data_IF_026614704372
#
_entry.id   IF_026614704372
#
_cell.length_a   1.000
_cell.length_b   1.000
_cell.length_c   1.000
_cell.angle_alpha   90.00
_cell.angle_beta   90.00
_cell.angle_gamma   90.00
#
_symmetry.space_group_name_H-M   'P 1'
#
loop_
_entity.id
_entity.type
_entity.pdbx_description
1 polymer ?
#
# COMPACT_ATOMS: atom_id res chain seq x y z
N UNK A 1 18.33 33.27 26.30
CA UNK A 1 16.92 33.00 26.76
C UNK A 1 16.10 33.47 24.95
N UNK A 2 14.52 32.59 24.78
CA UNK A 2 14.26 33.02 23.73
C UNK A 2 13.38 34.03 24.05
N UNK A 3 13.27 34.79 22.68
CA UNK A 3 12.27 36.26 23.50
C UNK A 3 10.71 35.76 23.61
N UNK A 4 10.17 37.20 24.38
CA UNK A 4 8.90 37.24 24.61
C UNK A 4 7.97 37.16 23.54
N UNK A 5 7.07 36.38 23.19
CA UNK A 5 6.11 35.21 24.09
C UNK A 5 6.60 33.63 23.73
N UNK A 6 7.50 33.57 22.81
CA UNK A 6 8.33 31.86 22.50
C UNK A 6 8.79 31.25 23.85
N UNK A 7 7.50 30.16 23.83
CA UNK A 7 7.80 29.20 25.01
C UNK A 7 8.01 27.87 24.20
N UNK A 8 8.90 26.71 24.62
CA UNK A 8 8.68 25.68 24.33
C UNK A 8 8.17 24.65 25.17
N UNK A 9 7.51 23.75 24.79
CA UNK A 9 6.38 23.22 25.16
C UNK A 9 6.59 21.57 25.01
N UNK A 10 6.74 20.61 25.87
CA UNK A 10 6.71 19.32 25.74
C UNK A 10 5.52 18.61 25.74
N UNK A 11 5.44 17.90 24.49
CA UNK A 11 3.66 17.90 24.11
C UNK A 11 3.64 15.90 24.43
N UNK A 12 4.64 15.60 23.46
CA UNK A 12 4.32 13.80 23.96
C UNK A 12 5.72 13.26 24.05
N UNK A 13 6.02 11.52 24.11
CA UNK A 13 7.68 11.14 23.84
C UNK A 13 7.10 10.71 23.36
N UNK A 14 7.73 9.69 22.42
CA UNK A 14 7.96 8.55 21.36
C UNK A 14 8.55 7.30 22.02
N UNK A 15 7.89 6.05 22.00
CA UNK A 15 8.55 4.47 22.73
C UNK A 15 7.84 3.71 22.53
N UNK A 16 8.15 2.80 21.22
CA UNK A 16 9.22 3.36 20.81
C UNK A 16 8.86 3.67 19.29
N UNK A 17 9.99 4.43 18.28
CA UNK A 17 9.57 5.02 16.72
C UNK A 17 10.69 4.51 16.27
N UNK A 18 10.03 4.67 14.74
CA UNK A 18 11.36 4.48 13.46
C UNK A 18 10.99 5.73 12.75
N UNK A 19 12.11 6.60 12.33
CA UNK A 19 12.27 7.54 11.76
C UNK A 19 12.86 7.60 10.08
N UNK A 20 11.74 7.46 9.27
CA UNK A 20 11.97 7.19 8.14
C UNK A 20 12.49 7.93 6.81
N UNK A 21 12.20 9.27 6.59
CA UNK A 21 12.58 10.21 6.45
C UNK A 21 11.99 11.53 6.83
N UNK A 22 12.05 12.90 6.35
CA UNK A 22 11.74 13.92 6.45
C UNK A 22 10.01 13.91 6.46
N UNK A 23 9.25 14.34 7.20
CA UNK A 23 7.78 14.01 7.14
C UNK A 23 7.38 12.25 6.93
N UNK A 24 7.72 11.47 7.46
CA UNK A 24 7.53 10.25 7.50
C UNK A 24 8.11 9.77 8.65
N UNK A 25 7.74 8.89 9.79
CA UNK A 25 7.68 8.36 10.83
C UNK A 25 6.51 8.01 11.68
N UNK A 26 6.77 6.95 12.41
CA UNK A 26 6.26 5.93 13.14
C UNK A 26 6.34 5.76 14.54
N UNK A 27 5.54 5.86 15.45
CA UNK A 27 5.65 5.59 17.04
C UNK A 27 4.76 5.62 17.87
N UNK A 28 4.90 4.61 18.92
CA UNK A 28 3.89 5.03 20.07
C UNK A 28 4.24 6.21 20.63
N UNK A 29 3.30 7.10 20.80
CA UNK A 29 3.53 8.43 21.73
C UNK A 29 2.78 8.39 23.17
N UNK A 30 3.51 9.18 24.32
CA UNK A 30 2.90 8.84 25.59
C UNK A 30 3.08 10.45 25.49
N UNK A 31 1.41 10.90 26.02
CA UNK A 31 1.18 12.40 26.58
C UNK A 31 1.59 12.91 28.03
N UNK A 32 1.46 11.68 28.39
CA UNK A 32 1.50 12.05 30.43
C UNK A 32 2.17 11.01 30.75
N UNK A 33 2.49 10.93 31.88
CA UNK A 33 3.56 9.21 32.70
C UNK A 33 2.65 8.69 33.34
N UNK A 34 1.27 8.49 33.44
CA UNK A 34 0.37 7.97 33.91
C UNK A 34 -0.13 7.14 32.90
N UNK A 35 0.14 7.43 31.68
CA UNK A 35 -0.47 6.72 30.01
C UNK A 35 0.10 5.50 30.07
N UNK A 36 -0.58 4.20 29.68
CA UNK A 36 -0.03 2.73 30.00
C UNK A 36 -0.18 2.75 28.63
N UNK A 37 -1.35 3.05 28.11
CA UNK A 37 -1.92 2.38 26.19
C UNK A 37 -1.03 3.62 25.72
N UNK A 38 -0.14 3.24 24.53
CA UNK A 38 0.52 4.56 23.97
C UNK A 38 -0.67 4.75 22.88
N UNK A 39 -0.22 5.91 21.89
CA UNK A 39 -1.04 6.32 20.89
C UNK A 39 -0.70 5.77 19.68
N UNK A 40 -1.13 5.19 18.51
CA UNK A 40 -0.09 4.86 17.42
C UNK A 40 0.09 6.42 16.56
N UNK A 41 1.29 7.17 16.76
CA UNK A 41 1.08 7.86 15.81
C UNK A 41 1.70 7.53 14.28
N UNK A 42 1.46 8.04 13.56
CA UNK A 42 1.86 8.07 12.22
C UNK A 42 1.90 9.13 11.35
N UNK A 43 2.65 9.64 11.07
CA UNK A 43 3.34 10.58 9.86
C UNK A 43 3.55 10.40 8.81
N UNK A 44 3.02 10.43 7.62
CA UNK A 44 3.22 10.70 6.05
C UNK A 44 3.80 9.31 5.48
N UNK A 45 3.87 7.97 6.44
CA UNK A 45 3.81 7.07 6.24
C UNK A 45 2.27 6.51 5.23
N UNK A 46 2.29 4.97 5.13
CA UNK A 46 1.31 4.29 4.03
C UNK A 46 0.17 4.25 4.54
N UNK A 47 0.00 4.18 6.01
CA UNK A 47 -0.84 3.98 6.61
C UNK A 47 -2.17 4.68 6.90
N UNK A 48 -1.44 6.09 7.13
CA UNK A 48 -2.17 7.31 6.97
C UNK A 48 -2.19 8.09 5.42
N UNK A 49 -2.16 7.54 4.44
CA UNK A 49 -1.91 7.83 3.02
C UNK A 49 -2.86 7.25 1.64
N UNK A 50 -4.03 8.19 1.58
CA UNK A 50 -4.69 7.14 0.64
C UNK A 50 -4.99 6.89 -0.50
N UNK A 51 -3.41 7.24 -0.93
CA UNK A 51 -2.98 6.65 -2.82
C UNK A 51 -2.63 5.34 -2.82
N UNK A 52 -2.59 4.24 -1.73
CA UNK A 52 -2.05 3.09 -2.12
C UNK A 52 -3.75 2.23 -1.49
N UNK A 53 -4.16 0.82 -1.75
CA UNK A 53 -5.01 0.04 -0.96
C UNK A 53 -5.14 -0.48 0.16
N UNK A 54 -6.23 -0.42 0.99
CA UNK A 54 -6.75 -0.83 2.23
C UNK A 54 -5.56 -2.39 3.07
N UNK A 55 -5.43 -2.78 1.76
CA UNK A 55 -4.26 -3.95 1.66
C UNK A 55 -3.03 -3.22 2.91
N UNK A 56 -2.35 -2.76 1.57
CA UNK A 56 -1.05 -2.24 2.53
C UNK A 56 -0.81 -1.77 3.77
N UNK A 57 -2.26 -0.07 4.37
CA UNK A 57 -2.26 0.43 5.28
C UNK A 57 -2.58 -1.01 6.35
N UNK A 58 -3.26 -1.79 6.39
CA UNK A 58 -3.58 -2.80 7.92
C UNK A 58 -2.69 -3.58 7.75
N UNK A 59 -1.72 -4.36 6.44
CA UNK A 59 -0.65 -4.90 6.69
C UNK A 59 0.70 -4.38 7.55
N UNK A 60 0.82 -2.90 6.74
CA UNK A 60 1.88 -2.27 7.39
C UNK A 60 1.53 -1.88 9.30
N UNK A 61 0.64 -1.61 9.30
CA UNK A 61 -0.43 -1.35 10.45
C UNK A 61 0.03 -2.12 11.30
N UNK A 62 -0.09 -3.79 10.88
CA UNK A 62 -0.61 -4.72 12.09
C UNK A 62 1.01 -5.20 12.39
N UNK A 63 1.84 -4.83 11.57
CA UNK A 63 3.33 -5.38 11.70
C UNK A 63 4.21 -4.36 12.49
N UNK A 64 4.29 -3.26 12.33
CA UNK A 64 4.80 -2.05 13.22
C UNK A 64 3.79 -2.15 14.36
N UNK A 65 2.46 -2.56 14.99
CA UNK A 65 2.03 -3.00 16.26
C UNK A 65 2.59 -4.53 16.50
N UNK A 66 2.90 -4.98 15.89
CA UNK A 66 3.19 -6.35 16.46
C UNK A 66 5.39 -6.32 16.68
N UNK A 67 5.69 -5.07 16.04
CA UNK A 67 6.59 -5.46 15.96
C UNK A 67 7.01 -4.62 17.48
N UNK A 68 6.56 -3.43 17.48
CA UNK A 68 6.42 -2.36 18.73
C UNK A 68 6.08 -3.17 20.37
N UNK A 69 4.92 -3.94 20.00
CA UNK A 69 4.93 -4.58 21.27
C UNK A 69 5.88 -5.51 21.43
N UNK A 70 5.92 -6.55 20.64
CA UNK A 70 7.19 -7.88 20.48
C UNK A 70 8.40 -7.84 20.61
N UNK A 71 9.40 -6.69 19.94
CA UNK A 71 10.52 -6.80 19.32
C UNK A 71 11.29 -7.50 18.71
N UNK A 72 10.25 -8.71 18.02
CA UNK A 72 10.17 -9.80 17.06
C UNK A 72 10.22 -9.76 16.11
N UNK A 73 11.28 -9.80 15.35
CA UNK A 73 11.28 -9.42 13.77
C UNK A 73 10.66 -10.83 13.15
N UNK A 74 11.19 -12.32 13.69
CA UNK A 74 10.36 -13.27 13.32
C UNK A 74 8.90 -13.81 13.32
N UNK A 75 8.43 -12.63 14.23
CA UNK A 75 6.64 -12.95 14.82
C UNK A 75 6.04 -11.91 13.23
N UNK A 76 6.42 -10.76 13.16
CA UNK A 76 6.17 -9.83 11.82
C UNK A 76 6.35 -10.82 10.79
N UNK A 77 7.80 -11.07 10.01
CA UNK A 77 7.98 -12.52 9.01
C UNK A 77 6.66 -12.95 8.98
N UNK A 78 6.67 -14.06 9.94
CA UNK A 78 5.64 -15.28 10.34
C UNK A 78 3.99 -14.13 9.20
N UNK A 79 3.45 -13.24 10.23
CA UNK A 79 2.49 -12.32 9.70
C UNK A 79 2.33 -11.92 8.24
N UNK A 80 3.27 -11.49 7.75
CA UNK A 80 3.66 -10.62 6.22
C UNK A 80 3.70 -12.03 5.46
N UNK A 81 4.40 -12.97 5.89
CA UNK A 81 4.22 -14.60 4.68
C UNK A 81 3.05 -14.78 4.48
N UNK A 82 1.66 -15.08 5.50
CA UNK A 82 0.71 -15.43 5.50
C UNK A 82 0.08 -14.18 5.20
N UNK A 83 0.22 -13.32 4.91
CA UNK A 83 -1.03 -11.98 4.19
C UNK A 83 0.11 -12.16 2.69
N UNK A 84 0.72 -12.39 2.66
CA UNK A 84 1.28 -12.42 1.53
C UNK A 84 0.71 -13.76 0.46
N UNK A 85 0.65 -14.93 1.11
CA UNK A 85 0.25 -15.86 1.04
C UNK A 85 -1.35 -15.75 0.12
N UNK A 86 -2.10 -15.23 1.03
CA UNK A 86 -3.93 -14.73 1.34
C UNK A 86 -3.48 -13.86 -0.20
N UNK A 87 -3.16 -13.34 -0.15
CA UNK A 87 -2.80 -12.50 -1.59
C UNK A 87 -2.87 -12.82 -2.60
N UNK A 88 -1.24 -14.17 -2.45
CA UNK A 88 -1.58 -14.52 -4.07
C UNK A 88 -2.28 -15.88 -4.32
N UNK A 89 -3.05 -16.17 -3.25
CA UNK A 89 -4.17 -17.58 -3.36
C UNK A 89 -5.51 -16.88 -4.19
N UNK A 90 -5.57 -15.24 -4.34
CA UNK A 90 -6.78 -14.45 -4.32
C UNK A 90 -7.80 -14.72 -3.23
N UNK A 91 -7.25 -14.69 -1.93
CA UNK A 91 -7.87 -14.97 -0.49
C UNK A 91 -8.39 -13.41 0.14
N UNK A 92 -8.08 -12.35 -0.89
CA UNK A 92 -8.00 -11.41 -0.10
C UNK A 92 -9.43 -10.55 -1.36
N UNK A 93 -9.90 -9.77 0.15
CA UNK A 93 -11.14 -8.92 -0.05
C UNK A 93 -11.30 -7.72 -1.57
N UNK A 94 -11.97 -7.39 -2.82
CA UNK A 94 -12.02 -6.53 -3.33
C UNK A 94 -11.72 -5.18 -2.89
N UNK A 95 -12.59 -5.26 -1.70
CA UNK A 95 -12.48 -3.90 -1.04
C UNK A 95 -11.17 -3.59 -0.19
N UNK A 96 -10.35 -4.58 0.08
CA UNK A 96 -9.21 -4.45 0.44
C UNK A 96 -7.59 -3.91 -0.52
N UNK A 97 -8.03 -4.85 -2.01
CA UNK A 97 -7.33 -4.44 -3.35
C UNK A 97 -7.23 -3.34 -4.04
N UNK A 98 -8.82 -2.48 -3.39
CA UNK A 98 -9.21 -1.35 -4.68
C UNK A 98 -8.53 -0.17 -4.35
N UNK A 99 -7.46 0.27 -5.40
CA UNK A 99 -7.30 1.74 -5.40
C UNK A 99 -7.82 2.83 -5.73
N UNK A 100 -7.65 3.93 -4.80
CA UNK A 100 -8.44 5.27 -5.37
C UNK A 100 -7.67 5.89 -5.64
N UNK A 101 -7.61 7.00 -7.26
CA UNK A 101 -6.27 7.58 -7.60
C UNK A 101 -7.39 8.83 -8.15
N UNK A 102 -6.78 10.04 -7.98
CA UNK A 102 -7.33 11.47 -8.30
C UNK A 102 -7.60 11.50 -9.83
N UNK A 103 -9.06 11.65 -10.52
CA UNK A 103 -8.51 12.47 -11.90
C UNK A 103 -8.63 14.00 -11.83
N UNK A 104 -7.75 14.07 -12.46
CA UNK A 104 -7.54 15.62 -12.34
C UNK A 104 -8.23 16.35 -13.84
N UNK A 105 -9.24 15.81 -14.59
CA UNK A 105 -9.50 16.08 -15.65
C UNK A 105 -8.74 16.02 -16.80
N UNK A 106 -9.58 15.38 -18.25
CA UNK A 106 -8.91 15.20 -19.34
C UNK A 106 -7.80 15.87 -19.94
N UNK A 107 -8.05 17.55 -19.94
CA UNK A 107 -7.16 18.25 -20.05
C UNK A 107 -6.35 18.93 -19.47
N UNK A 108 -5.85 18.42 -17.95
CA UNK A 108 -4.90 18.83 -17.70
C UNK A 108 -4.06 17.12 -17.35
N UNK A 109 -3.72 16.58 -18.12
CA UNK A 109 -2.83 15.45 -18.31
C UNK A 109 -1.81 15.68 -19.33
N UNK A 110 -0.44 15.32 -19.60
CA UNK A 110 -0.02 15.45 -20.63
C UNK A 110 -0.54 14.51 -21.91
N UNK A 111 -0.20 14.92 -23.26
CA UNK A 111 -0.72 14.27 -24.23
C UNK A 111 0.37 12.78 -24.11
N UNK A 112 -0.53 11.37 -24.39
CA UNK A 112 -0.04 10.29 -24.16
C UNK A 112 -0.14 9.74 -22.63
N UNK A 113 -0.23 10.45 -21.59
CA UNK A 113 -0.05 9.99 -20.39
C UNK A 113 -1.31 8.52 -20.05
N UNK A 114 -1.01 7.79 -19.39
CA UNK A 114 -1.48 6.47 -19.32
C UNK A 114 -1.38 6.23 -17.42
N UNK A 115 -2.06 7.03 -17.23
CA UNK A 115 -2.32 7.06 -15.80
C UNK A 115 -3.54 6.46 -15.71
N UNK A 116 -3.87 5.49 -14.33
CA UNK A 116 -5.08 4.87 -14.29
C UNK A 116 -6.24 5.18 -14.07
N UNK A 117 -6.55 6.51 -13.55
CA UNK A 117 -7.60 7.02 -13.48
C UNK A 117 -8.24 7.54 -14.95
N UNK A 118 -7.20 7.73 -15.73
CA UNK A 118 -7.16 8.68 -16.87
C UNK A 118 -8.12 7.57 -18.01
N UNK A 119 -7.35 6.46 -17.87
CA UNK A 119 -7.26 5.28 -18.81
C UNK A 119 -8.70 4.71 -18.82
N UNK A 120 -9.32 4.67 -17.41
CA UNK A 120 -10.67 4.43 -16.73
C UNK A 120 -11.60 5.53 -17.38
N UNK A 121 -11.52 6.70 -17.06
CA UNK A 121 -12.23 7.83 -17.46
C UNK A 121 -12.00 7.87 -19.01
N UNK A 122 -11.77 7.25 -19.89
CA UNK A 122 -11.70 7.08 -21.40
C UNK A 122 -12.70 5.93 -21.57
N UNK A 123 -12.31 4.78 -20.86
CA UNK A 123 -13.06 3.61 -20.61
C UNK A 123 -14.77 3.58 -20.22
N UNK A 124 -14.49 4.33 -19.38
CA UNK A 124 -16.16 4.73 -19.11
C UNK A 124 -16.79 5.55 -19.95
N UNK A 125 -16.18 6.80 -20.86
CA UNK A 125 -16.69 7.80 -21.77
C UNK A 125 -16.98 7.49 -23.02
N UNK A 126 -16.28 5.98 -23.49
CA UNK A 126 -16.49 5.26 -24.72
C UNK A 126 -17.74 4.81 -25.06
N UNK A 127 -18.48 4.38 -23.06
CA UNK A 127 -19.35 3.54 -23.42
C UNK A 127 -20.46 4.75 -23.03
N UNK A 128 -20.18 5.28 -22.29
CA UNK A 128 -21.61 6.71 -21.69
C UNK A 128 -20.65 7.70 -22.02
N UNK A 129 -20.42 9.08 -22.74
CA UNK A 129 -20.31 10.12 -22.72
C UNK A 129 -20.50 11.31 -21.25
N UNK A 130 -21.41 10.57 -20.44
CA UNK A 130 -21.90 11.34 -20.11
C UNK A 130 -21.15 11.02 -18.06
N UNK A 131 -20.66 9.80 -18.35
CA UNK A 131 -19.44 9.03 -17.13
C UNK A 131 -18.47 9.85 -16.64
N UNK A 132 -18.05 10.60 -17.65
CA UNK A 132 -16.76 11.27 -17.14
C UNK A 132 -16.94 12.02 -15.58
N UNK A 133 -15.80 11.14 -14.97
CA UNK A 133 -15.26 11.63 -13.62
C UNK A 133 -15.08 13.02 -13.43
N UNK A 134 -15.44 13.47 -11.84
CA UNK A 134 -15.42 15.22 -11.68
C UNK A 134 -14.06 15.56 -11.61
N UNK A 135 -13.37 16.55 -11.50
CA UNK A 135 -12.14 16.67 -11.08
C UNK A 135 -12.37 16.56 -9.79
N UNK A 136 -10.60 16.22 -9.25
CA UNK A 136 -10.27 15.87 -7.75
C UNK A 136 -11.34 14.11 -7.38
N UNK A 137 -11.79 13.87 -8.26
CA UNK A 137 -13.19 12.64 -7.94
C UNK A 137 -11.91 11.57 -7.93
N UNK A 138 -12.27 10.71 -6.63
CA UNK A 138 -11.10 9.54 -6.66
C UNK A 138 -11.98 8.67 -7.37
N UNK A 139 -10.94 8.47 -8.34
CA UNK A 139 -11.62 6.94 -9.53
C UNK A 139 -10.76 5.50 -8.82
N UNK A 140 -11.72 4.94 -8.49
CA UNK A 140 -11.10 3.33 -8.13
C UNK A 140 -11.23 2.42 -8.92
N UNK A 141 -10.20 1.54 -8.66
CA UNK A 141 -9.89 0.38 -9.42
C UNK A 141 -9.23 -0.50 -9.13
N UNK A 142 -8.51 -1.70 -9.80
CA UNK A 142 -8.34 -3.15 -9.00
C UNK A 142 -7.12 -3.23 -10.14
N UNK A 143 -6.43 -4.24 -10.14
CA UNK A 143 -5.12 -4.58 -11.28
C UNK A 143 -5.16 -6.35 -11.61
N UNK A 144 -5.63 -6.95 -12.41
CA UNK A 144 -6.02 -8.03 -12.54
C UNK A 144 -4.50 -8.83 -13.41
N UNK A 145 -4.57 -10.13 -13.41
CA UNK A 145 -3.84 -10.86 -13.99
C UNK A 145 -4.18 -10.99 -15.60
N UNK A 146 -2.83 -10.75 -16.07
CA UNK A 146 -3.11 -10.60 -17.70
C UNK A 146 -1.55 -11.49 -17.92
N UNK A 147 -1.17 -11.52 -19.44
CA UNK A 147 -0.21 -12.68 -20.04
C UNK A 147 0.97 -11.89 -19.71
N UNK A 148 2.08 -12.19 -19.44
CA UNK A 148 3.46 -12.05 -19.18
C UNK A 148 3.46 -10.31 -20.16
N UNK A 149 4.33 -9.83 -19.83
CA UNK A 149 4.98 -8.30 -20.47
C UNK A 149 3.47 -7.97 -21.14
N UNK A 150 2.03 -7.92 -20.03
CA UNK A 150 0.81 -6.98 -20.86
C UNK A 150 1.30 -5.66 -20.04
N UNK A 151 0.97 -4.57 -20.80
CA UNK A 151 1.31 -3.34 -19.76
C UNK A 151 0.48 -2.49 -19.03
N UNK A 152 0.99 -2.42 -17.74
CA UNK A 152 0.17 -2.10 -16.41
C UNK A 152 -1.79 -1.74 -16.50
N UNK A 153 -1.39 -0.75 -17.48
CA UNK A 153 -2.64 -0.01 -17.90
C UNK A 153 -3.97 -0.48 -18.20
N UNK A 154 -3.61 -1.81 -19.32
CA UNK A 154 -4.26 -2.86 -19.72
C UNK A 154 -4.80 -3.18 -18.45
N UNK A 155 -3.99 -3.65 -17.50
CA UNK A 155 -4.61 -4.63 -16.85
C UNK A 155 -5.00 -4.12 -15.41
N UNK A 156 -5.74 -2.51 -15.68
CA UNK A 156 -6.23 -1.77 -14.70
C UNK A 156 -7.91 -2.03 -14.77
N UNK A 157 -8.63 -2.68 -14.40
CA UNK A 157 -10.08 -2.58 -14.23
C UNK A 157 -10.86 -1.93 -13.44
N UNK A 158 -12.03 -1.35 -13.29
CA UNK A 158 -13.12 -1.14 -12.24
C UNK A 158 -13.26 -2.13 -11.34
N UNK A 159 -13.23 -1.74 -10.08
CA UNK A 159 -13.58 -2.95 -8.97
C UNK A 159 -14.98 -3.51 -9.62
N UNK A 160 -15.95 -3.25 -10.08
CA UNK A 160 -17.22 -4.22 -10.05
C UNK A 160 -16.82 -5.00 -11.50
N UNK A 161 -15.77 -4.70 -12.40
CA UNK A 161 -15.65 -5.97 -13.38
C UNK A 161 -15.27 -7.25 -12.96
N UNK A 162 -14.61 -7.58 -11.67
CA UNK A 162 -14.31 -8.55 -10.98
C UNK A 162 -15.35 -9.18 -10.37
N UNK A 163 -16.23 -8.43 -9.91
CA UNK A 163 -17.49 -8.83 -8.88
C UNK A 163 -18.61 -9.34 -10.25
N UNK A 164 -18.65 -8.93 -11.90
CA UNK A 164 -19.29 -9.42 -12.70
C UNK A 164 -18.93 -10.06 -13.42
N UNK A 165 -17.73 -10.30 -13.89
CA UNK A 165 -16.73 -11.31 -14.61
C UNK A 165 -15.99 -12.26 -13.96
N UNK A 166 -16.33 -13.71 -13.79
CA UNK A 166 -16.04 -14.33 -13.27
C UNK A 166 -14.19 -15.14 -14.09
N UNK A 167 -14.31 -14.58 -14.96
CA UNK A 167 -12.80 -15.16 -15.64
C UNK A 167 -11.90 -14.05 -15.16
N UNK A 168 -11.94 -13.06 -14.64
CA UNK A 168 -10.92 -12.02 -13.71
C UNK A 168 -10.57 -12.36 -12.72
N UNK A 169 -9.43 -12.64 -12.10
CA UNK A 169 -8.52 -12.49 -11.27
C UNK A 169 -7.43 -11.35 -10.39
N UNK A 170 -7.78 -11.38 -9.35
CA UNK A 170 -6.48 -10.11 -9.08
C UNK A 170 -5.27 -10.79 -9.14
N UNK A 171 -4.40 -9.61 -9.73
CA UNK A 171 -2.99 -9.77 -9.80
C UNK A 171 -2.39 -9.71 -8.09
N UNK A 172 -2.22 -10.57 -7.61
CA UNK A 172 -1.76 -10.94 -5.99
C UNK A 172 -0.01 -10.78 -6.07
N UNK A 173 0.39 -11.06 -7.17
CA UNK A 173 1.77 -10.62 -7.71
C UNK A 173 1.96 -9.46 -7.66
N UNK A 174 1.18 -8.46 -7.76
CA UNK A 174 1.58 -7.22 -8.19
C UNK A 174 1.05 -6.88 -6.78
N UNK A 175 0.27 -7.11 -6.32
CA UNK A 175 -0.20 -6.02 -4.69
C UNK A 175 0.86 -6.47 -3.76
N UNK A 176 1.71 -7.95 -3.83
CA UNK A 176 2.59 -7.67 -3.07
C UNK A 176 4.04 -6.84 -3.36
N UNK A 177 4.20 -7.25 -4.71
CA UNK A 177 5.60 -6.94 -5.20
C UNK A 177 6.03 -5.36 -5.20
N UNK A 178 4.93 -4.97 -5.77
CA UNK A 178 4.81 -3.57 -6.49
C UNK A 178 4.00 -2.13 -5.15
N UNK A 179 3.40 -3.40 -4.22
CA UNK A 179 2.84 -2.38 -3.00
C UNK A 179 2.97 -2.98 -1.38
N UNK A 180 2.98 -3.93 -1.05
CA UNK A 180 3.04 -4.62 -0.06
C UNK A 180 4.42 -4.79 0.74
N UNK A 181 5.44 -5.02 0.37
CA UNK A 181 6.94 -5.32 0.06
C UNK A 181 7.44 -3.98 0.08
N UNK A 182 7.32 -3.20 -0.60
CA UNK A 182 8.01 -2.06 -0.81
C UNK A 182 7.29 -1.36 0.41
N UNK A 183 6.35 -0.97 0.83
CA UNK A 183 5.80 -0.18 1.85
C UNK A 183 7.26 -1.03 3.62
N UNK A 184 6.84 -1.99 3.68
CA UNK A 184 7.06 -2.87 4.86
C UNK A 184 9.33 -2.65 4.64
N UNK A 185 9.76 -2.69 3.63
CA UNK A 185 11.15 -2.71 3.02
C UNK A 185 11.85 -1.31 3.57
N UNK A 186 10.70 -0.30 3.31
CA UNK A 186 10.98 1.13 3.60
C UNK A 186 11.31 1.32 5.29
N UNK A 187 10.71 0.45 5.85
CA UNK A 187 10.56 0.77 7.40
C UNK A 187 11.66 -0.37 7.75
N UNK A 188 11.64 -1.82 8.04
CA UNK A 188 11.97 -2.82 8.12
C UNK A 188 13.64 -2.83 7.22
N UNK A 189 14.09 -2.17 6.61
CA UNK A 189 15.63 -2.14 5.86
C UNK A 189 16.43 -1.33 6.89
N UNK A 190 15.40 0.13 7.93
CA UNK A 190 16.12 0.33 8.96
C UNK A 190 16.53 -0.47 10.27
N UNK A 191 16.21 -1.45 9.89
CA UNK A 191 16.09 -2.27 11.17
C UNK A 191 17.45 -3.35 10.35
N UNK A 192 18.06 -3.20 9.18
CA UNK A 192 18.72 -4.14 8.93
C UNK A 192 17.97 -5.61 8.15
N UNK A 193 17.15 -5.70 7.84
CA UNK A 193 16.34 -6.78 7.72
C UNK A 193 15.68 -6.47 5.91
N UNK A 194 15.75 -7.63 5.31
CA UNK A 194 15.53 -7.67 3.92
C UNK A 194 13.71 -8.49 3.82
N UNK A 195 12.92 -7.62 3.81
CA UNK A 195 12.14 -8.28 3.48
C UNK A 195 11.55 -8.38 2.15
N UNK A 196 12.12 -8.28 0.99
CA UNK A 196 12.15 -9.18 -0.11
C UNK A 196 12.69 -10.68 -0.03
N UNK A 197 13.94 -11.08 0.68
CA UNK A 197 14.04 -12.26 0.98
C UNK A 197 13.05 -13.35 1.57
N UNK A 198 12.17 -12.79 2.71
CA UNK A 198 11.05 -13.41 2.74
C UNK A 198 10.17 -13.90 1.74
N UNK A 199 9.64 -13.25 0.83
CA UNK A 199 9.20 -14.06 -0.30
C UNK A 199 10.05 -14.67 -1.40
N UNK A 200 10.91 -14.79 -1.35
CA UNK A 200 11.76 -15.87 -1.93
C UNK A 200 12.11 -16.95 -1.27
N UNK A 201 12.01 -16.42 0.50
CA UNK A 201 12.19 -18.15 1.21
C UNK A 201 10.58 -18.44 0.81
N UNK A 202 9.70 -18.35 0.77
CA UNK A 202 8.20 -18.46 1.14
C UNK A 202 8.25 -20.04 -0.23
N UNK A 203 7.28 -21.15 0.56
CA UNK A 203 7.26 -22.10 -0.15
C UNK A 203 6.47 -21.93 -1.11
N UNK A 204 7.15 -22.23 -2.51
CA UNK A 204 6.08 -21.93 -3.73
C UNK A 204 4.93 -22.84 -3.68
N UNK A 205 3.94 -22.45 -3.47
CA UNK A 205 2.42 -22.46 -3.47
C UNK A 205 2.79 -23.21 -5.08
N UNK A 206 2.16 -24.21 -5.25
CA UNK A 206 2.15 -25.21 -6.49
C UNK A 206 1.42 -24.45 -7.82
N UNK A 207 1.04 -23.40 -7.48
CA UNK A 207 -0.17 -22.41 -8.80
C UNK A 207 0.20 -21.26 -9.40
N UNK A 208 1.40 -20.85 -8.62
CA UNK A 208 2.26 -19.68 -9.57
C UNK A 208 3.32 -20.04 -10.01
N UNK A 209 3.27 -20.20 -11.43
CA UNK A 209 4.21 -20.21 -12.59
C UNK A 209 5.16 -19.07 -12.27
N UNK A 210 6.45 -19.44 -11.62
CA UNK A 210 7.52 -18.05 -11.38
C UNK A 210 7.40 -17.92 -12.48
N UNK A 211 6.94 -16.74 -13.55
CA UNK A 211 7.46 -16.61 -14.36
C UNK A 211 9.04 -15.37 -13.91
N UNK A 212 9.84 -15.80 -13.97
CA UNK A 212 10.80 -14.95 -13.79
C UNK A 212 10.87 -13.48 -13.07
N UNK A 213 11.20 -13.18 -11.98
CA UNK A 213 11.24 -11.70 -11.88
C UNK A 213 12.67 -11.23 -11.93
N UNK A 214 13.02 -11.64 -13.53
CA UNK A 214 14.09 -10.79 -13.33
C UNK A 214 14.53 -8.82 -12.82
N UNK A 215 14.63 -9.13 -11.42
CA UNK A 215 15.00 -8.27 -10.81
C UNK A 215 16.50 -7.31 -11.92
N UNK A 216 16.35 -6.84 -12.59
CA UNK A 216 17.58 -5.92 -13.33
C UNK A 216 17.43 -4.68 -12.23
N UNK A 217 18.74 -4.53 -12.26
CA UNK A 217 19.10 -3.14 -11.50
C UNK A 217 19.20 -2.08 -11.70
#
# INVERSE_FOLDING_TARGET
ANPRPVKLKLEKIYQPCILQTKKRYVGYAYESEDQIEPIFDAKGIETVRRDGCPAVSKILEKSLHTLFKTRDVSKVKSYVEQQCSKLLDGRSTVKDCTIAKEYRGAKYYKPGAVVPALVLARKMMAVDKRSEPRVGERVPYIVVHGAPGTPLFQLVHPPQDLISDLGLRLNGAYYVTKMVLPALDRMMSLLGVDVFQWLRDMPRSGRLTTHRLQLDH
#
